data_IF_520683766998
#
_entry.id   IF_520683766998
#
_cell.length_a   1.000
_cell.length_b   1.000
_cell.length_c   1.000
_cell.angle_alpha   90.00
_cell.angle_beta   90.00
_cell.angle_gamma   90.00
#
_symmetry.space_group_name_H-M   'P 1'
#
loop_
_entity.id
_entity.type
_entity.pdbx_description
1 polymer ?
#
# COMPACT_ATOMS: atom_id res chain seq x y z
N UNK A 1 -11.42 -15.35 12.49
CA UNK A 1 -9.93 -15.87 12.37
C UNK A 1 -9.48 -14.89 11.31
N UNK A 2 -10.03 -14.65 10.59
CA UNK A 2 -9.36 -13.71 9.24
C UNK A 2 -8.92 -12.61 9.87
N UNK A 3 -9.94 -11.52 10.42
CA UNK A 3 -9.92 -10.07 10.96
C UNK A 3 -9.20 -10.59 11.98
N UNK A 4 -8.85 -10.87 12.51
CA UNK A 4 -7.78 -10.73 13.96
C UNK A 4 -6.35 -10.90 12.77
N UNK A 5 -6.15 -11.60 12.16
CA UNK A 5 -5.06 -12.21 11.71
C UNK A 5 -4.78 -10.88 11.02
N UNK A 6 -5.57 -10.00 9.99
CA UNK A 6 -5.49 -9.05 8.96
C UNK A 6 -5.33 -7.97 10.19
N UNK A 7 -6.37 -7.62 11.57
CA UNK A 7 -5.78 -6.53 12.03
C UNK A 7 -4.46 -6.64 12.35
N UNK A 8 -3.74 -7.85 13.16
CA UNK A 8 -2.73 -8.37 14.11
C UNK A 8 -1.47 -7.53 12.45
N UNK A 9 -1.62 -8.20 11.17
CA UNK A 9 -0.87 -8.08 10.68
C UNK A 9 -0.52 -6.45 10.37
N UNK A 10 -1.40 -5.39 10.14
CA UNK A 10 -1.51 -4.10 9.99
C UNK A 10 -1.57 -3.08 11.14
N UNK A 11 -1.42 -4.07 12.28
CA UNK A 11 -0.98 -3.26 13.94
C UNK A 11 0.87 -3.03 13.72
N UNK A 12 1.16 -4.10 13.36
CA UNK A 12 2.60 -4.77 13.86
C UNK A 12 2.72 -4.12 12.37
N UNK A 13 2.17 -3.89 11.04
CA UNK A 13 3.08 -3.38 10.08
C UNK A 13 3.10 -1.60 10.25
N UNK A 14 2.25 -0.96 10.94
CA UNK A 14 1.83 0.42 11.47
C UNK A 14 3.01 0.39 12.24
N UNK A 15 3.42 -0.26 13.40
CA UNK A 15 4.53 -0.11 14.71
C UNK A 15 5.48 -0.05 14.20
N UNK A 16 5.77 -0.91 13.18
CA UNK A 16 7.21 -0.78 12.34
C UNK A 16 7.90 0.21 11.34
N UNK A 17 6.47 0.54 10.90
CA UNK A 17 6.92 1.77 9.54
C UNK A 17 6.80 2.69 10.70
N UNK A 18 6.31 3.24 11.82
CA UNK A 18 6.32 4.67 12.33
C UNK A 18 7.67 4.93 13.16
N UNK A 19 7.95 3.46 13.79
CA UNK A 19 9.28 3.42 14.44
C UNK A 19 10.21 3.64 13.83
N UNK A 20 10.60 2.61 12.31
CA UNK A 20 12.10 2.20 11.87
C UNK A 20 11.73 2.94 10.26
N UNK A 21 10.64 3.20 9.98
CA UNK A 21 10.28 3.50 8.73
C UNK A 21 10.38 2.65 7.94
N UNK A 22 10.38 1.48 7.99
CA UNK A 22 11.11 -0.09 7.39
C UNK A 22 9.88 -1.10 7.82
N UNK A 23 9.39 -1.72 6.97
CA UNK A 23 8.66 -3.06 6.98
C UNK A 23 9.01 -3.94 6.53
N UNK A 24 9.07 -5.14 7.94
CA UNK A 24 10.26 -5.94 7.74
C UNK A 24 9.73 -7.11 6.97
N UNK A 25 10.91 -7.67 5.83
CA UNK A 25 10.01 -8.61 4.85
C UNK A 25 9.34 -9.90 5.87
N UNK A 26 10.36 -10.14 6.74
CA UNK A 26 9.65 -11.82 7.55
C UNK A 26 8.00 -11.54 8.00
N UNK A 27 7.79 -9.78 8.12
CA UNK A 27 6.48 -10.01 8.28
C UNK A 27 5.60 -9.47 7.52
N UNK A 28 5.86 -9.09 5.84
CA UNK A 28 5.37 -9.30 4.86
C UNK A 28 5.03 -10.59 4.08
N UNK A 29 6.09 -11.33 4.07
CA UNK A 29 6.20 -12.91 3.40
C UNK A 29 5.53 -13.75 4.32
N UNK A 30 5.84 -13.75 5.58
CA UNK A 30 4.93 -14.46 6.49
C UNK A 30 3.72 -14.27 6.76
N UNK A 31 3.17 -13.05 6.21
CA UNK A 31 1.49 -12.78 6.60
C UNK A 31 1.35 -13.78 5.19
N UNK A 32 1.82 -13.57 4.13
CA UNK A 32 1.21 -13.68 2.74
C UNK A 32 1.59 -15.21 2.92
N UNK A 33 2.41 -15.79 3.43
CA UNK A 33 2.61 -17.14 3.22
C UNK A 33 1.54 -17.90 3.92
N UNK A 34 0.87 -16.98 5.22
CA UNK A 34 -0.08 -17.61 6.10
C UNK A 34 -1.34 -17.33 5.50
N UNK A 35 -2.01 -16.41 4.83
CA UNK A 35 -2.79 -15.94 3.61
C UNK A 35 -2.98 -17.17 2.68
N UNK A 36 -2.20 -17.53 1.99
CA UNK A 36 -2.22 -18.43 1.02
C UNK A 36 -2.29 -20.01 2.31
N UNK A 37 -1.84 -20.50 3.21
CA UNK A 37 -1.80 -21.82 3.70
C UNK A 37 -3.50 -21.28 4.38
N UNK A 38 -3.85 -20.71 5.16
CA UNK A 38 -5.07 -20.69 5.41
C UNK A 38 -6.30 -20.46 4.40
N UNK A 39 -6.28 -20.08 3.46
CA UNK A 39 -7.04 -20.35 2.30
C UNK A 39 -6.95 -21.64 1.65
N UNK A 40 -5.76 -21.92 1.25
CA UNK A 40 -5.51 -23.20 1.27
C UNK A 40 -6.30 -24.71 2.24
N UNK A 41 -6.43 -24.11 3.59
CA UNK A 41 -6.88 -25.51 4.51
C UNK A 41 -8.57 -25.10 4.30
N UNK A 42 -8.83 -24.11 4.05
CA UNK A 42 -10.44 -23.49 4.02
C UNK A 42 -11.16 -23.63 3.04
N UNK A 43 -10.32 -24.38 1.94
CA UNK A 43 -11.19 -24.05 0.31
C UNK A 43 -10.47 -25.01 -0.32
N UNK A 44 -9.47 -25.93 -0.06
CA UNK A 44 -8.49 -25.97 -1.15
C UNK A 44 -7.71 -25.71 -1.85
N UNK A 45 -7.42 -26.13 -3.57
CA UNK A 45 -6.78 -25.29 -4.51
C UNK A 45 -7.53 -23.77 -5.29
N UNK A 46 -8.90 -24.23 -4.73
CA UNK A 46 -9.54 -22.95 -5.40
C UNK A 46 -9.69 -21.97 -4.33
N UNK A 47 -8.94 -21.82 -3.02
CA UNK A 47 -9.00 -20.98 -2.20
C UNK A 47 -7.45 -20.75 -2.09
N UNK A 48 -6.52 -21.32 -2.45
CA UNK A 48 -5.22 -20.87 -2.72
C UNK A 48 -4.93 -20.18 -3.93
N UNK A 49 -6.09 -20.96 -5.20
CA UNK A 49 -6.10 -19.84 -6.35
C UNK A 49 -6.58 -18.27 -6.38
N UNK A 50 -7.95 -18.26 -4.99
CA UNK A 50 -8.06 -17.03 -4.78
C UNK A 50 -7.14 -16.09 -4.26
N UNK A 51 -6.69 -16.43 -3.06
CA UNK A 51 -5.40 -16.17 -2.81
C UNK A 51 -4.25 -15.70 -3.27
N UNK A 52 -3.79 -16.00 -4.16
CA UNK A 52 -2.70 -15.73 -5.54
C UNK A 52 -3.10 -14.56 -6.03
N UNK A 53 -4.90 -15.09 -6.85
CA UNK A 53 -5.02 -13.91 -7.10
C UNK A 53 -5.68 -12.55 -7.06
N UNK A 54 -5.51 -12.64 -5.43
CA UNK A 54 -5.53 -11.35 -4.40
C UNK A 54 -4.67 -10.42 -3.70
N UNK A 55 -3.03 -11.38 -4.06
CA UNK A 55 -1.89 -11.17 -3.97
C UNK A 55 -1.56 -10.10 -5.30
N UNK A 56 -1.92 -10.82 -6.08
CA UNK A 56 -1.11 -10.53 -7.20
C UNK A 56 -1.82 -8.68 -8.28
N UNK A 57 -3.48 -9.04 -7.91
CA UNK A 57 -4.14 -8.29 -7.87
C UNK A 57 -3.40 -6.78 -7.13
N UNK A 58 -3.14 -7.00 -6.05
CA UNK A 58 -2.85 -6.52 -4.72
C UNK A 58 -1.17 -5.75 -5.11
N UNK A 59 -0.71 -6.55 -5.51
CA UNK A 59 0.74 -5.95 -5.82
C UNK A 59 0.81 -5.49 -7.37
N UNK A 60 -0.04 -5.78 -8.78
CA UNK A 60 -0.07 -5.19 -9.50
C UNK A 60 -0.48 -3.48 -9.54
N UNK A 61 -1.48 -2.99 -8.56
CA UNK A 61 -2.25 -2.20 -8.64
C UNK A 61 -1.10 -1.31 -7.83
N UNK A 62 -0.26 -1.61 -7.13
CA UNK A 62 0.57 -0.60 -6.11
C UNK A 62 2.12 -0.75 -6.63
N UNK A 63 2.41 -1.59 -7.91
CA UNK A 63 3.72 -1.66 -8.23
C UNK A 63 4.44 -1.05 -9.46
N UNK A 64 3.05 0.31 -10.22
CA UNK A 64 3.94 1.12 -10.62
C UNK A 64 3.90 2.62 -9.67
N UNK A 65 3.93 2.48 -8.86
CA UNK A 65 3.79 3.50 -7.91
C UNK A 65 5.22 3.30 -6.99
N UNK A 66 5.61 2.07 -6.90
CA UNK A 66 7.06 1.74 -6.34
C UNK A 66 7.98 1.51 -7.31
N UNK A 67 7.46 1.40 -8.77
CA UNK A 67 8.65 1.63 -10.04
C UNK A 67 8.86 3.21 -10.84
N UNK A 68 7.58 3.99 -10.36
CA UNK A 68 7.48 5.35 -10.22
C UNK A 68 8.41 6.04 -9.25
N UNK A 69 9.10 5.37 -8.21
CA UNK A 69 9.58 5.53 -6.39
C UNK A 69 9.12 6.34 -6.28
N UNK A 70 7.22 6.08 -5.95
CA UNK A 70 6.52 6.82 -5.37
C UNK A 70 6.07 6.51 -4.01
N UNK A 71 6.52 5.10 -3.86
CA UNK A 71 6.14 4.07 -3.06
C UNK A 71 7.36 3.46 -2.43
N UNK A 72 7.38 2.59 -0.92
CA UNK A 72 8.57 1.98 -0.67
C UNK A 72 8.15 0.21 -0.64
N UNK A 73 8.73 -0.61 -1.28
CA UNK A 73 8.52 -1.89 -1.62
C UNK A 73 7.83 -2.72 -0.31
N UNK A 74 8.20 -2.24 0.82
CA UNK A 74 7.34 -2.76 1.70
C UNK A 74 5.92 -2.72 1.80
N UNK A 75 5.43 -1.69 1.32
CA UNK A 75 4.06 -0.87 1.35
C UNK A 75 3.39 -1.78 0.44
N UNK A 76 4.05 -1.98 -0.77
CA UNK A 76 3.92 -3.11 -2.01
C UNK A 76 3.33 -4.75 -1.38
N UNK A 77 4.58 -5.19 -0.31
CA UNK A 77 4.49 -6.54 -0.01
C UNK A 77 3.03 -6.55 1.10
N UNK A 78 3.28 -5.32 2.13
CA UNK A 78 2.05 -5.20 2.92
C UNK A 78 1.27 -5.66 2.08
N UNK A 79 0.28 -4.80 1.06
CA UNK A 79 -0.74 -4.67 0.57
C UNK A 79 -1.09 -5.84 -0.38
N UNK A 80 -0.16 -6.47 -0.36
CA UNK A 80 0.01 -7.88 -1.51
C UNK A 80 -0.50 -8.83 -0.49
N UNK A 81 0.09 -9.06 0.95
CA UNK A 81 -0.03 -9.98 1.70
C UNK A 81 -1.78 -9.73 2.38
N UNK A 82 -1.87 -8.43 2.43
CA UNK A 82 -3.36 -8.43 2.53
C UNK A 82 -4.20 -8.88 1.81
N UNK A 83 -3.73 -8.50 0.32
CA UNK A 83 -4.74 -9.35 -0.62
C UNK A 83 -5.02 -10.79 -0.45
N UNK A 84 -3.76 -11.68 -0.57
CA UNK A 84 -3.99 -13.10 -0.14
C UNK A 84 -5.11 -13.25 0.95
N UNK A 85 -5.10 -12.42 1.90
CA UNK A 85 -6.25 -12.87 3.05
C UNK A 85 -7.56 -12.61 2.44
N UNK A 86 -7.68 -11.54 1.65
CA UNK A 86 -8.96 -10.71 1.44
C UNK A 86 -9.57 -11.34 0.50
N UNK A 87 -8.87 -11.94 -0.92
CA UNK A 87 -8.81 -12.50 -1.97
C UNK A 87 -8.94 -10.94 -3.57
N UNK A 88 -9.41 -11.08 -4.88
CA UNK A 88 -9.18 -10.32 -5.53
C UNK A 88 -10.09 -9.11 -5.09
N UNK A 89 -11.65 -9.17 -5.03
CA UNK A 89 -12.67 -8.31 -4.62
C UNK A 89 -12.46 -7.24 -3.45
N UNK A 90 -11.33 -7.92 -2.29
CA UNK A 90 -10.96 -7.45 -0.84
C UNK A 90 -9.65 -6.55 -1.23
N UNK A 91 -8.95 -7.39 -2.39
CA UNK A 91 -7.69 -6.18 -2.65
C UNK A 91 -8.05 -5.38 -3.74
N UNK A 92 -8.95 -4.94 -4.09
CA UNK A 92 -9.76 -3.62 -5.11
C UNK A 92 -10.13 -2.62 -3.98
N UNK A 93 -10.79 -3.48 -3.28
CA UNK A 93 -11.59 -2.63 -1.97
C UNK A 93 -10.55 -1.86 -1.16
N UNK A 94 -9.57 -2.08 -0.47
CA UNK A 94 -8.54 -1.97 0.13
C UNK A 94 -7.78 -1.18 -0.55
N UNK A 95 -7.33 -1.46 -1.76
CA UNK A 95 -6.45 -0.95 -2.56
C UNK A 95 -7.46 0.59 -2.82
N UNK A 96 -8.67 0.61 -2.84
CA UNK A 96 -9.37 2.03 -3.16
C UNK A 96 -9.35 2.91 -1.64
N UNK A 97 -9.67 2.41 -1.03
CA UNK A 97 -9.45 3.28 0.41
C UNK A 97 -8.30 3.27 1.03
N UNK A 98 -7.39 2.56 0.77
CA UNK A 98 -6.09 3.02 1.11
C UNK A 98 -5.51 4.07 0.21
N UNK A 99 -5.97 4.62 -1.09
CA UNK A 99 -5.55 5.74 -2.08
C UNK A 99 -6.09 7.12 -1.02
N UNK A 100 -7.70 6.62 -0.92
CA UNK A 100 -8.84 7.70 -0.02
C UNK A 100 -7.93 8.02 0.98
N UNK A 101 -7.45 7.23 1.88
CA UNK A 101 -7.11 7.43 2.79
C UNK A 101 -5.25 8.05 2.73
N UNK A 102 -4.10 7.67 2.03
CA UNK A 102 -3.36 8.08 1.42
C UNK A 102 -3.54 9.54 1.05
N UNK A 103 -4.19 9.60 0.02
CA UNK A 103 -4.59 11.12 -0.23
C UNK A 103 -5.18 12.06 0.80
N UNK A 104 -6.01 11.83 1.83
CA UNK A 104 -6.48 12.67 3.01
C UNK A 104 -5.05 12.79 3.60
N UNK A 105 -4.52 11.57 4.21
CA UNK A 105 -3.00 12.06 4.92
C UNK A 105 -2.18 12.89 4.25
N UNK A 106 -1.93 12.95 3.41
CA UNK A 106 -1.24 13.70 2.40
C UNK A 106 -1.38 14.91 2.72
N UNK A 107 -2.73 15.05 1.89
CA UNK A 107 -3.50 16.53 1.87
C UNK A 107 -3.67 17.42 3.60
N UNK A 108 -3.83 16.59 4.44
CA UNK A 108 -3.10 17.07 5.60
C UNK A 108 -2.33 17.44 6.21
N UNK A 109 -0.86 16.51 5.98
CA UNK A 109 0.67 16.99 5.97
C UNK A 109 0.73 18.13 5.16
N UNK A 110 0.33 18.28 4.04
CA UNK A 110 0.94 19.74 2.80
C UNK A 110 0.01 21.22 3.40
N UNK A 111 -1.18 20.34 4.16
CA UNK A 111 -1.78 22.03 5.10
C UNK A 111 -0.89 22.23 5.68
N UNK A 112 -1.03 20.98 6.98
CA UNK A 112 -0.18 21.37 7.69
C UNK A 112 0.77 22.50 8.22
N UNK A 113 1.83 22.26 7.02
CA UNK A 113 3.23 22.42 6.81
C UNK A 113 3.03 23.43 6.24
N UNK A 114 2.13 23.95 4.86
CA UNK A 114 1.85 24.88 4.54
C UNK A 114 2.86 25.20 2.59
N UNK A 115 3.18 23.58 2.67
CA UNK A 115 3.71 23.62 1.31
C UNK A 115 2.72 23.02 0.48
N UNK A 116 1.52 23.97 0.19
CA UNK A 116 0.44 23.33 -0.99
C UNK A 116 0.41 23.86 -2.13
N UNK A 117 1.17 25.17 -2.28
CA UNK A 117 1.40 25.73 -3.47
C UNK A 117 2.95 24.67 -4.17
N UNK A 118 4.01 24.25 -3.44
CA UNK A 118 5.04 23.56 -3.55
C UNK A 118 4.57 22.22 -4.37
N UNK A 119 3.85 21.90 -3.46
CA UNK A 119 3.05 20.53 -4.06
C UNK A 119 2.11 20.31 -5.01
N UNK A 120 1.21 21.67 -5.30
CA UNK A 120 0.54 21.29 -6.24
C UNK A 120 1.83 22.07 -7.61
N UNK A 121 2.73 22.56 -7.59
CA UNK A 121 3.78 23.00 -8.70
C UNK A 121 4.37 21.88 -9.27
N UNK A 122 5.03 20.78 -8.22
CA UNK A 122 5.19 19.63 -8.55
C UNK A 122 4.10 18.51 -8.61
N UNK A 123 3.35 18.33 -8.74
CA UNK A 123 2.37 17.73 -9.35
C UNK A 123 1.89 17.81 -10.70
N UNK A 124 1.61 19.49 -11.10
CA UNK A 124 1.67 20.07 -12.47
C UNK A 124 3.24 19.45 -13.19
N UNK A 125 4.28 19.55 -12.38
CA UNK A 125 5.93 19.10 -12.78
C UNK A 125 5.55 17.76 -13.03
N UNK A 126 4.75 16.80 -12.37
CA UNK A 126 5.11 15.25 -12.52
C UNK A 126 3.92 15.19 -13.55
N UNK A 127 3.39 15.77 -14.20
CA UNK A 127 2.17 15.17 -15.01
C UNK A 127 2.46 15.70 -16.16
N UNK A 128 3.45 17.12 -16.54
CA UNK A 128 3.90 17.68 -17.38
C UNK A 128 4.79 16.44 -18.10
N UNK A 129 5.47 16.01 -16.90
CA UNK A 129 7.04 15.32 -17.58
C UNK A 129 6.20 14.19 -18.06
N UNK A 130 5.29 13.14 -17.71
CA UNK A 130 5.11 12.07 -18.00
C UNK A 130 4.35 12.45 -19.24
N UNK A 131 3.25 13.39 -19.45
CA UNK A 131 3.18 13.62 -21.02
C UNK A 131 4.10 13.70 -21.97
N UNK A 132 5.13 14.38 -22.10
CA UNK A 132 6.19 14.15 -22.85
C UNK A 132 7.23 13.34 -22.80
N UNK A 133 7.79 12.24 -22.03
CA UNK A 133 8.70 11.58 -21.62
C UNK A 133 7.79 9.88 -21.28
N UNK A 134 6.71 9.90 -21.11
CA UNK A 134 6.11 8.98 -20.23
C UNK A 134 5.97 8.42 -19.03
N UNK A 135 5.25 7.64 -18.52
CA UNK A 135 5.31 7.00 -17.15
C UNK A 135 7.23 6.74 -16.80
N UNK A 136 7.63 7.94 -16.00
CA UNK A 136 9.07 7.76 -15.99
C UNK A 136 9.67 8.34 -14.52
N UNK A 137 10.30 7.86 -13.94
CA UNK A 137 10.87 8.62 -12.44
C UNK A 137 10.81 9.80 -12.62
N UNK A 138 10.50 10.98 -12.31
CA UNK A 138 11.09 12.46 -12.21
C UNK A 138 11.99 12.73 -11.37
N UNK A 139 13.76 12.64 -11.81
CA UNK A 139 14.88 12.35 -10.76
C UNK A 139 14.82 13.18 -9.69
N UNK A 140 14.10 14.19 -9.20
CA UNK A 140 14.48 14.99 -8.34
C UNK A 140 13.32 15.02 -7.87
N UNK A 141 11.96 14.27 -8.10
CA UNK A 141 10.50 14.02 -7.35
C UNK A 141 10.40 12.62 -6.94
N UNK A 142 11.41 12.03 -6.49
CA UNK A 142 11.37 10.62 -6.17
C UNK A 142 11.64 10.74 -4.40
N UNK A 143 10.91 9.59 -3.84
CA UNK A 143 11.00 9.16 -2.43
C UNK A 143 12.86 9.70 -1.74
N UNK A 144 13.42 9.24 -2.50
CA UNK A 144 14.96 9.30 -1.70
C UNK A 144 15.36 10.86 -2.31
N UNK A 145 14.99 11.61 -3.20
CA UNK A 145 15.69 13.29 -3.63
C UNK A 145 14.73 14.06 -2.71
N UNK A 146 13.40 14.04 -2.34
CA UNK A 146 12.37 15.01 -2.01
C UNK A 146 13.15 15.34 -0.19
N UNK A 147 13.20 16.54 -0.36
CA UNK A 147 13.59 16.98 1.16
C UNK A 147 12.28 17.24 2.36
N UNK A 148 11.18 16.27 1.52
CA UNK A 148 9.87 16.23 2.32
C UNK A 148 9.78 15.06 3.68
N UNK A 149 8.45 15.08 4.29
CA UNK A 149 8.76 14.28 5.50
C UNK A 149 8.52 12.80 4.38
N UNK A 150 8.56 11.80 4.46
CA UNK A 150 8.21 10.29 4.51
C UNK A 150 7.21 10.22 5.14
N UNK A 151 6.22 9.87 4.34
CA UNK A 151 4.39 9.41 5.11
C UNK A 151 4.50 8.02 5.43
N UNK A 152 4.11 7.43 6.51
CA UNK A 152 4.34 6.03 7.15
C UNK A 152 2.93 5.50 6.18
N UNK A 153 3.65 5.21 4.95
CA UNK A 153 1.49 4.58 4.19
C UNK A 153 1.66 2.93 4.46
N UNK A 154 1.82 2.83 6.22
CA UNK A 154 1.86 1.40 6.71
C UNK A 154 -0.07 2.16 7.13
N UNK A 155 -0.08 3.26 7.92
CA UNK A 155 -1.48 3.75 8.29
C UNK A 155 -2.54 3.71 7.31
N UNK A 156 -2.43 4.37 5.75
CA UNK A 156 -3.39 4.33 4.98
C UNK A 156 -3.58 2.77 4.90
N UNK A 157 -2.27 2.19 4.67
CA UNK A 157 -3.08 0.31 3.75
C UNK A 157 -3.71 -0.07 5.46
N UNK A 158 -3.67 0.18 6.57
CA UNK A 158 -4.36 0.02 7.92
C UNK A 158 -5.63 0.07 7.90
N UNK A 159 -5.80 1.30 7.67
CA UNK A 159 -7.20 1.89 7.35
C UNK A 159 -7.82 1.45 6.10
N UNK A 160 -7.15 1.33 5.01
CA UNK A 160 -7.84 0.45 3.80
C UNK A 160 -8.53 -0.55 3.93
N UNK A 161 -7.62 -1.58 4.62
CA UNK A 161 -7.71 -3.12 5.15
C UNK A 161 -9.02 -2.82 6.28
N UNK A 162 -8.72 -2.23 7.25
CA UNK A 162 -10.04 -2.12 8.02
C UNK A 162 -11.19 -1.79 8.13
N UNK A 163 -11.18 -0.70 7.38
CA UNK A 163 -12.64 -0.42 6.07
C UNK A 163 -13.27 -1.55 5.25
N UNK A 164 -12.30 -2.05 4.83
CA UNK A 164 -12.41 -3.45 4.01
C UNK A 164 -13.12 -4.67 4.68
N UNK A 165 -12.68 -4.61 5.86
CA UNK A 165 -13.30 -5.78 6.93
C UNK A 165 -14.27 -5.62 7.39
N UNK A 166 -14.32 -4.01 7.77
CA UNK A 166 -15.99 -3.30 8.25
C UNK A 166 -17.27 -3.28 7.25
N UNK A 167 -17.01 -3.37 5.74
CA UNK A 167 -17.94 -3.09 4.70
C UNK A 167 -18.33 -4.31 4.07
N UNK A 168 -16.92 -5.95 4.63
CA UNK A 168 -17.52 -7.16 3.95
C UNK A 168 -18.94 -7.91 4.74
#
# INVERSE_FOLDING_TARGET
MLDAAIIAIVTAACFFDLRTRRIPNALTFGAALAGFAFATAMNGLSGLGMSLAGWAVAVALFLPFFLLRGMGAGDVKLVGAIGAWLGPAGALVTAFFTAVAGGVLALVVVLARGYFAESMRNLWAILMHWRVFGLRPVPDMTLQSSRGPRLAYAVPIAAGALVTLWIR
#
